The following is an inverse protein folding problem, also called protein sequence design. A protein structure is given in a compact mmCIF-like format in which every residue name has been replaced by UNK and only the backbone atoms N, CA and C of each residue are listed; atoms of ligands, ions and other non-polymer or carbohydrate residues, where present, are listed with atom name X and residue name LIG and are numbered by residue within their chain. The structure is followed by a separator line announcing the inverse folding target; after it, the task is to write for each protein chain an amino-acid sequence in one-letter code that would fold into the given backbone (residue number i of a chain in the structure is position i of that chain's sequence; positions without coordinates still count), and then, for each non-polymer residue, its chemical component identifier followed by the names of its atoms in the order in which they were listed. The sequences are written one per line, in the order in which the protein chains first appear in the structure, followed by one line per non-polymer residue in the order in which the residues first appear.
data_IF_611378449792
#
_entry.id   IF_611378449792
#
_cell.length_a   1.000
_cell.length_b   1.000
_cell.length_c   1.000
_cell.angle_alpha   90.00
_cell.angle_beta   90.00
_cell.angle_gamma   90.00
#
_symmetry.space_group_name_H-M   'P 1'
#
loop_
_entity.id
_entity.type
_entity.pdbx_description
1 polymer ?
#
# COMPACT_ATOMS: atom_id res chain seq x y z
N UNK A 1 1.19 39.57 -13.49
CA UNK A 1 1.06 39.74 -12.20
C UNK A 1 0.94 38.88 -11.21
N UNK A 2 1.86 38.24 -10.50
CA UNK A 2 1.87 37.05 -9.42
C UNK A 2 0.98 37.03 -8.21
N UNK A 3 -0.06 36.42 -7.94
CA UNK A 3 -1.37 36.34 -6.88
C UNK A 3 -1.06 35.40 -5.90
N UNK A 4 -0.67 35.63 -4.72
CA UNK A 4 -0.70 34.61 -3.53
C UNK A 4 -1.92 34.28 -2.62
N UNK A 5 -2.40 32.72 -3.31
CA UNK A 5 -3.48 32.89 -1.87
C UNK A 5 -3.47 31.51 -0.93
N UNK A 6 -4.13 31.86 -0.17
CA UNK A 6 -3.65 30.56 1.17
C UNK A 6 -5.22 30.24 1.17
N UNK A 7 -5.21 28.33 1.37
CA UNK A 7 -6.23 27.56 1.95
C UNK A 7 -7.32 27.91 2.62
N UNK A 8 -7.81 29.52 2.91
CA UNK A 8 -8.84 30.13 3.72
C UNK A 8 -9.82 29.81 2.80
N UNK A 9 -11.52 29.35 3.00
CA UNK A 9 -12.27 29.59 2.45
C UNK A 9 -13.09 30.62 1.52
N UNK A 10 -12.47 31.60 2.09
CA UNK A 10 -12.94 32.99 2.19
C UNK A 10 -11.62 34.14 0.53
N UNK A 11 -10.38 32.63 0.25
CA UNK A 11 -9.41 33.17 -0.55
C UNK A 11 -9.58 32.27 -1.27
N UNK A 12 -8.76 31.00 -1.73
CA UNK A 12 -8.47 30.25 -2.93
C UNK A 12 -9.78 29.56 -3.13
N UNK A 13 -10.49 28.77 -2.84
CA UNK A 13 -11.88 28.30 -3.20
C UNK A 13 -12.64 29.37 -3.97
N UNK A 14 -13.09 30.52 -3.12
CA UNK A 14 -13.72 31.95 -3.87
C UNK A 14 -12.64 32.49 -5.26
N UNK A 15 -11.61 32.34 -5.24
CA UNK A 15 -10.96 32.78 -5.94
C UNK A 15 -11.15 31.86 -7.47
N UNK A 16 -10.94 30.88 -6.78
CA UNK A 16 -11.01 29.43 -8.32
C UNK A 16 -12.24 28.68 -8.94
N UNK A 17 -13.36 28.62 -8.04
CA UNK A 17 -14.93 27.69 -7.84
C UNK A 17 -15.57 29.47 -8.33
N UNK A 18 -15.62 30.42 -7.65
CA UNK A 18 -17.06 31.18 -7.54
C UNK A 18 -16.61 32.08 -8.89
N UNK A 19 -15.25 32.80 -8.63
CA UNK A 19 -14.86 34.54 -9.53
C UNK A 19 -14.79 33.69 -10.71
N UNK A 20 -15.30 34.42 -11.57
CA UNK A 20 -15.12 34.15 -13.06
C UNK A 20 -13.95 35.06 -13.99
N UNK A 21 -14.15 36.58 -13.33
CA UNK A 21 -13.49 37.84 -13.85
C UNK A 21 -11.66 37.45 -13.03
N UNK A 22 -10.72 38.52 -14.02
CA UNK A 22 -9.58 38.41 -13.78
C UNK A 22 -9.82 39.49 -12.62
N UNK A 23 -10.45 40.72 -12.91
CA UNK A 23 -10.48 41.65 -12.16
C UNK A 23 -10.39 41.29 -10.57
N UNK A 24 -12.23 40.28 -10.55
CA UNK A 24 -12.62 39.72 -8.94
C UNK A 24 -11.32 39.02 -8.17
N UNK A 25 -10.55 38.51 -9.10
CA UNK A 25 -9.84 37.39 -8.43
C UNK A 25 -8.41 38.44 -7.75
N UNK A 26 -7.84 39.34 -8.43
CA UNK A 26 -7.24 40.30 -8.15
C UNK A 26 -8.04 41.43 -6.94
N UNK A 27 -8.95 42.08 -6.45
CA UNK A 27 -9.63 42.61 -6.01
C UNK A 27 -10.13 41.68 -5.00
N UNK A 28 -10.36 40.70 -4.82
CA UNK A 28 -9.90 39.34 -3.58
C UNK A 28 -8.72 39.66 -2.52
N UNK A 29 -7.61 39.88 -3.29
CA UNK A 29 -6.48 40.13 -2.20
C UNK A 29 -5.88 41.46 -2.15
N UNK A 30 -6.71 42.50 -2.93
CA UNK A 30 -6.41 43.80 -2.65
C UNK A 30 -7.07 44.22 -0.97
N UNK A 31 -8.25 43.62 -1.20
CA UNK A 31 -9.04 43.96 0.21
C UNK A 31 -8.90 43.22 1.09
N UNK A 32 -7.62 42.31 1.35
CA UNK A 32 -7.09 41.97 2.34
C UNK A 32 -5.90 42.54 2.69
N UNK A 33 -5.90 43.99 2.48
CA UNK A 33 -4.64 45.11 2.09
C UNK A 33 -3.35 45.15 2.41
N UNK A 34 -2.86 44.16 3.48
CA UNK A 34 -2.10 44.49 4.25
C UNK A 34 -0.87 43.47 4.43
N UNK A 35 -1.33 42.04 3.17
CA UNK A 35 -0.44 41.19 3.38
C UNK A 35 0.36 41.10 2.45
N UNK A 36 0.96 42.30 1.04
CA UNK A 36 1.72 42.02 0.17
C UNK A 36 1.22 41.01 -1.11
N UNK A 37 0.35 40.31 -0.77
CA UNK A 37 0.14 38.91 -1.67
C UNK A 37 -0.26 39.21 -3.43
N UNK A 38 -0.03 40.40 -3.95
CA UNK A 38 0.21 40.96 -5.16
C UNK A 38 1.64 41.27 -5.40
N UNK A 39 2.57 40.58 -6.37
CA UNK A 39 3.77 40.61 -7.36
C UNK A 39 3.45 41.28 -8.44
N UNK A 40 3.85 42.31 -8.49
CA UNK A 40 4.16 43.04 -10.22
C UNK A 40 5.12 42.21 -10.63
N UNK A 41 4.96 41.42 -11.93
CA UNK A 41 5.64 41.14 -12.89
C UNK A 41 5.78 42.04 -14.02
N UNK A 42 6.35 43.21 -13.76
CA UNK A 42 6.31 44.27 -14.60
C UNK A 42 7.79 45.45 -14.37
N UNK A 43 8.61 44.94 -15.70
CA UNK A 43 9.59 46.14 -15.64
C UNK A 43 9.58 47.50 -15.30
N UNK A 44 8.75 47.94 -15.14
CA UNK A 44 8.29 49.55 -15.29
C UNK A 44 7.77 49.66 -13.86
N UNK A 45 7.34 48.95 -13.03
CA UNK A 45 7.31 49.08 -12.02
C UNK A 45 8.18 48.87 -10.69
N UNK A 46 8.39 50.05 -9.82
CA UNK A 46 9.73 50.49 -8.83
C UNK A 46 9.52 49.37 -8.18
N UNK A 47 10.79 48.20 -7.71
CA UNK A 47 10.57 47.40 -6.90
C UNK A 47 10.83 48.00 -5.22
N UNK A 48 9.64 48.63 -4.70
CA UNK A 48 9.77 49.25 -3.30
C UNK A 48 10.33 48.21 -2.42
N UNK A 49 10.19 46.98 -2.68
CA UNK A 49 9.95 45.90 -1.33
C UNK A 49 11.60 44.72 -1.92
N UNK A 50 11.94 44.77 -2.87
CA UNK A 50 12.83 43.48 -3.06
C UNK A 50 12.09 42.53 -3.59
N UNK A 51 10.99 42.12 -3.97
CA UNK A 51 9.90 41.28 -4.08
C UNK A 51 9.95 40.72 -5.49
N UNK A 52 10.81 41.15 -6.44
CA UNK A 52 11.11 40.48 -8.02
C UNK A 52 11.92 41.48 -9.03
N UNK A 53 12.71 41.68 -9.71
CA UNK A 53 13.59 42.44 -10.42
C UNK A 53 13.40 41.48 -11.60
N UNK A 54 12.45 42.62 -12.13
CA UNK A 54 11.91 42.09 -14.10
C UNK A 54 12.96 42.66 -14.49
N UNK A 55 13.16 42.47 -15.16
CA UNK A 55 14.04 43.13 -17.01
C UNK A 55 13.65 42.43 -18.46
N UNK A 56 13.40 43.23 -19.30
CA UNK A 56 13.54 42.76 -20.97
C UNK A 56 14.60 42.04 -20.94
N UNK A 57 14.32 40.90 -21.74
CA UNK A 57 15.49 40.05 -22.10
C UNK A 57 14.99 39.47 -23.49
N UNK A 58 15.80 39.39 -24.43
CA UNK A 58 15.56 39.25 -26.02
C UNK A 58 16.06 38.06 -26.38
N UNK A 59 15.34 37.22 -26.30
CA UNK A 59 15.98 35.64 -27.12
C UNK A 59 16.34 35.41 -28.15
N UNK A 60 17.35 34.23 -28.52
CA UNK A 60 17.93 33.93 -29.70
C UNK A 60 17.00 34.46 -30.95
N UNK A 61 15.79 34.25 -30.71
CA UNK A 61 14.80 34.48 -32.21
C UNK A 61 14.29 36.31 -32.07
N UNK A 62 15.08 37.12 -31.26
CA UNK A 62 14.91 38.22 -31.23
C UNK A 62 13.09 39.00 -30.41
N UNK A 63 12.85 37.55 -29.68
CA UNK A 63 11.65 37.76 -28.87
C UNK A 63 11.55 38.70 -28.04
N UNK A 64 10.89 39.10 -27.69
CA UNK A 64 11.07 40.65 -25.90
C UNK A 64 10.39 39.25 -24.96
N UNK A 65 11.19 39.01 -24.13
CA UNK A 65 10.88 38.19 -22.81
C UNK A 65 11.28 39.21 -21.80
N UNK A 66 10.52 38.80 -20.66
CA UNK A 66 10.09 39.64 -19.74
C UNK A 66 10.60 38.51 -18.16
N UNK A 67 11.74 39.12 -17.91
CA UNK A 67 12.63 37.91 -17.30
C UNK A 67 12.55 38.16 -15.64
N UNK A 68 12.03 38.06 -14.96
CA UNK A 68 11.30 38.00 -13.55
C UNK A 68 12.27 37.10 -12.13
N UNK A 69 13.44 37.44 -11.26
CA UNK A 69 13.97 37.22 -10.22
C UNK A 69 13.69 37.67 -9.05
N UNK A 70 13.14 37.05 -8.01
CA UNK A 70 12.95 37.24 -7.00
C UNK A 70 12.93 36.27 -5.93
N UNK A 71 13.31 36.21 -4.66
CA UNK A 71 13.01 35.55 -3.22
C UNK A 71 11.81 36.07 -2.42
N UNK A 72 10.84 34.81 -1.64
CA UNK A 72 9.90 35.90 -0.62
C UNK A 72 9.85 34.92 0.39
N UNK A 73 9.80 35.14 1.69
CA UNK A 73 9.40 34.24 3.10
C UNK A 73 7.58 34.62 2.69
N UNK A 74 7.21 33.37 3.50
CA UNK A 74 6.11 33.30 3.90
C UNK A 74 6.12 32.86 5.62
N UNK A 75 5.44 34.16 5.91
CA UNK A 75 5.58 33.92 7.49
C UNK A 75 3.89 33.78 7.41
N UNK A 76 3.51 33.01 8.38
CA UNK A 76 2.21 32.42 9.01
C UNK A 76 1.58 31.77 10.09
N UNK A 77 0.91 32.78 11.34
CA UNK A 77 0.86 31.84 12.17
C UNK A 77 0.19 30.70 12.46
N UNK A 78 -0.04 29.54 11.44
CA UNK A 78 -0.40 28.13 11.39
C UNK A 78 0.35 27.79 9.75
N UNK A 79 0.88 26.81 9.66
CA UNK A 79 0.83 26.03 8.63
C UNK A 79 -0.63 26.06 7.43
N UNK A 80 0.01 26.51 6.14
CA UNK A 80 -1.39 27.01 5.08
C UNK A 80 -0.50 26.28 3.99
N UNK A 81 -1.53 25.61 3.00
CA UNK A 81 -1.49 25.66 1.54
C UNK A 81 -1.29 27.09 0.96
N UNK A 82 -0.54 27.44 -0.19
CA UNK A 82 -0.22 28.25 -0.87
C UNK A 82 -0.56 28.16 -2.02
N UNK A 83 -1.38 28.70 -2.80
CA UNK A 83 -1.84 29.02 -4.42
C UNK A 83 -0.91 30.15 -5.06
N UNK A 84 -0.40 29.91 -5.83
CA UNK A 84 0.49 30.84 -7.04
C UNK A 84 -0.61 31.01 -8.01
N UNK A 85 -0.74 32.27 -8.50
CA UNK A 85 -1.81 32.33 -9.70
C UNK A 85 -0.86 33.34 -10.59
N UNK A 86 -1.24 33.25 -12.09
CA UNK A 86 -0.39 34.43 -13.11
C UNK A 86 -1.72 34.85 -13.41
N UNK A 87 -1.66 36.45 -13.32
CA UNK A 87 -3.15 36.86 -13.80
C UNK A 87 -2.10 38.33 -14.45
N UNK A 88 -3.28 38.22 -16.03
CA UNK A 88 -2.72 39.38 -16.77
C UNK A 88 -4.58 40.38 -17.21
N UNK A 89 -4.46 41.51 -15.87
CA UNK A 89 -6.08 41.48 -16.35
C UNK A 89 -5.58 43.09 -16.88
N UNK A 90 -5.42 43.33 -18.24
CA UNK A 90 -5.68 44.64 -18.78
C UNK A 90 -7.15 45.50 -18.72
N UNK A 91 -7.48 46.28 -17.95
CA UNK A 91 -8.75 46.98 -18.29
C UNK A 91 -9.20 47.42 -19.22
N UNK A 92 -7.70 47.80 -19.93
CA UNK A 92 -8.72 48.50 -21.51
C UNK A 92 -8.93 47.55 -23.23
N UNK A 93 -8.42 46.39 -22.59
CA UNK A 93 -8.79 45.33 -23.60
C UNK A 93 -10.28 44.83 -23.55
N UNK A 94 -11.39 45.07 -25.08
CA UNK A 94 -12.36 44.23 -24.97
C UNK A 94 -12.34 42.62 -24.78
N UNK A 95 -13.47 42.77 -24.19
CA UNK A 95 -13.85 40.85 -23.79
C UNK A 95 -13.05 39.74 -25.03
N UNK A 96 -13.96 40.37 -26.13
CA UNK A 96 -13.73 40.11 -27.25
C UNK A 96 -11.77 39.48 -27.94
N UNK A 97 -11.69 40.70 -27.63
CA UNK A 97 -9.57 40.51 -27.91
C UNK A 97 -9.24 39.59 -26.73
N UNK A 98 -9.57 39.19 -25.17
CA UNK A 98 -9.00 38.31 -24.86
C UNK A 98 -9.69 36.82 -25.33
N UNK A 99 -10.30 36.75 -26.00
CA UNK A 99 -10.82 35.26 -26.39
C UNK A 99 -10.02 35.01 -27.84
N UNK A 100 -9.65 33.70 -28.46
CA UNK A 100 -8.73 33.75 -29.36
C UNK A 100 -9.55 32.22 -29.55
N UNK A 101 -10.12 32.02 -31.10
CA UNK A 101 -11.16 30.61 -31.36
C UNK A 101 -11.94 30.18 -30.00
N UNK A 102 -12.59 31.10 -29.44
CA UNK A 102 -13.55 30.82 -27.94
C UNK A 102 -13.04 30.53 -26.64
N UNK A 103 -11.65 30.66 -26.77
CA UNK A 103 -11.06 30.40 -25.73
C UNK A 103 -9.90 31.79 -25.02
N UNK A 104 -9.64 31.82 -23.57
CA UNK A 104 -8.95 32.45 -23.11
C UNK A 104 -7.61 32.90 -23.55
N UNK A 105 -7.08 33.76 -24.28
CA UNK A 105 -5.70 34.24 -24.44
C UNK A 105 -4.78 34.39 -23.02
N UNK A 106 -4.44 33.06 -22.41
CA UNK A 106 -3.29 32.67 -21.52
C UNK A 106 -1.58 32.99 -21.62
N UNK A 107 -1.45 33.56 -20.70
CA UNK A 107 0.11 33.88 -20.55
C UNK A 107 0.74 32.86 -20.88
N UNK A 108 1.47 32.58 -21.99
CA UNK A 108 2.77 31.85 -21.50
C UNK A 108 3.77 32.01 -21.07
N UNK A 109 4.30 31.00 -20.02
CA UNK A 109 5.22 31.48 -19.11
C UNK A 109 5.96 30.34 -18.47
N UNK A 110 7.07 30.59 -18.27
CA UNK A 110 8.10 29.10 -18.06
C UNK A 110 8.30 30.06 -16.58
N UNK A 111 8.66 29.01 -15.87
CA UNK A 111 9.01 28.88 -14.72
C UNK A 111 9.89 28.18 -13.28
N UNK A 112 10.54 29.04 -12.78
CA UNK A 112 11.49 27.67 -12.09
C UNK A 112 10.95 28.38 -10.44
N UNK A 113 10.02 27.73 -9.33
CA UNK A 113 10.15 27.88 -8.07
C UNK A 113 10.63 27.04 -7.54
N UNK A 114 11.49 27.17 -6.25
CA UNK A 114 11.84 26.18 -5.37
C UNK A 114 11.44 26.89 -4.01
N UNK A 115 10.42 26.20 -3.44
CA UNK A 115 9.71 26.21 -2.21
C UNK A 115 10.71 25.94 -1.14
N UNK A 116 10.85 25.74 0.01
CA UNK A 116 11.82 25.38 1.28
C UNK A 116 11.69 25.86 2.40
N UNK A 117 11.77 24.82 3.00
CA UNK A 117 11.29 24.82 4.43
C UNK A 117 12.50 25.27 5.98
N UNK A 118 12.29 25.81 6.53
CA UNK A 118 13.50 25.78 7.78
C UNK A 118 14.62 25.72 6.72
N UNK A 119 16.24 26.27 7.81
CA UNK A 119 17.22 26.25 7.07
C UNK A 119 17.85 25.56 6.70
N UNK A 120 18.25 25.73 5.37
CA UNK A 120 19.44 24.67 4.33
C UNK A 120 20.47 23.64 4.70
N UNK A 121 20.83 23.91 6.50
CA UNK A 121 21.41 22.76 7.35
C UNK A 121 20.40 21.42 7.50
N UNK A 122 19.05 21.72 7.60
CA UNK A 122 18.21 20.90 7.58
C UNK A 122 17.37 20.61 6.91
N UNK A 123 18.09 19.46 6.69
CA UNK A 123 18.60 18.68 5.27
C UNK A 123 17.03 17.67 5.30
N UNK A 124 15.93 17.11 6.19
CA UNK A 124 15.02 16.10 6.17
C UNK A 124 14.04 17.09 6.29
N UNK A 125 13.95 19.08 6.66
CA UNK A 125 13.00 19.54 6.36
C UNK A 125 12.79 20.63 5.13
N UNK A 126 14.29 20.63 4.73
CA UNK A 126 14.39 21.88 3.90
C UNK A 126 13.76 21.66 2.61
N UNK A 127 13.66 20.23 1.74
CA UNK A 127 12.77 20.40 0.64
C UNK A 127 11.14 20.00 0.93
N UNK A 128 10.86 19.87 2.33
CA UNK A 128 9.66 18.81 2.65
C UNK A 128 8.39 19.78 2.75
N UNK A 129 7.19 19.75 2.27
CA UNK A 129 6.60 20.39 2.83
C UNK A 129 6.45 20.04 4.38
N UNK A 130 5.38 20.49 5.00
CA UNK A 130 4.79 20.34 6.53
C UNK A 130 4.11 19.40 6.66
N UNK A 131 3.01 18.88 5.51
CA UNK A 131 2.44 17.80 5.71
C UNK A 131 3.01 16.60 5.34
N UNK A 132 4.50 16.63 4.72
CA UNK A 132 5.25 15.69 4.23
C UNK A 132 6.93 15.31 5.14
N UNK A 133 6.81 15.95 5.69
CA UNK A 133 8.43 16.22 6.49
C UNK A 133 8.53 14.93 7.08
N UNK A 134 7.43 14.66 7.80
CA UNK A 134 7.56 13.11 8.46
C UNK A 134 7.71 11.88 8.00
N UNK A 135 7.01 11.89 6.50
CA UNK A 135 7.22 10.86 5.90
C UNK A 135 8.65 9.83 5.99
N UNK A 136 9.71 10.71 5.44
CA UNK A 136 11.03 10.03 5.24
C UNK A 136 11.61 9.45 6.36
N UNK A 137 11.12 9.72 7.98
CA UNK A 137 11.95 9.35 9.17
C UNK A 137 10.66 8.30 9.25
N UNK A 138 9.53 8.65 9.31
CA UNK A 138 8.67 7.36 9.79
C UNK A 138 8.81 6.37 8.73
N UNK A 139 8.57 5.95 7.32
CA UNK A 139 9.24 5.03 6.37
C UNK A 139 10.77 4.48 6.60
N UNK A 140 11.79 5.16 6.85
CA UNK A 140 13.01 4.37 7.74
C UNK A 140 12.65 3.92 8.73
N UNK A 141 12.18 4.26 9.60
CA UNK A 141 12.18 3.43 10.70
C UNK A 141 10.97 2.13 10.65
N UNK A 142 9.51 2.30 9.94
CA UNK A 142 9.13 1.12 9.50
C UNK A 142 10.18 0.19 8.55
N UNK A 143 10.65 0.39 7.93
CA UNK A 143 11.77 -0.23 6.71
C UNK A 143 12.57 -1.08 7.50
N UNK A 144 12.84 -0.62 9.03
CA UNK A 144 13.86 -1.06 9.62
C UNK A 144 13.41 -2.17 10.71
N UNK A 145 12.15 -2.14 10.56
CA UNK A 145 10.68 -3.03 11.70
C UNK A 145 10.73 -3.86 10.63
N UNK A 146 10.39 -3.67 9.71
CA UNK A 146 10.28 -4.88 8.22
C UNK A 146 11.00 -5.56 8.37
N UNK A 147 12.32 -4.95 8.45
CA UNK A 147 13.57 -5.97 7.98
C UNK A 147 13.73 -7.11 8.79
N UNK A 148 13.44 -6.55 10.19
CA UNK A 148 13.31 -7.23 11.47
C UNK A 148 12.43 -8.50 11.63
N UNK A 149 11.23 -8.04 10.47
CA UNK A 149 10.27 -9.13 10.34
C UNK A 149 10.54 -10.15 9.08
N UNK A 150 11.62 -9.68 8.54
CA UNK A 150 12.15 -10.44 7.46
C UNK A 150 13.10 -11.56 8.29
N UNK A 151 13.95 -11.19 9.06
CA UNK A 151 14.78 -12.36 9.92
C UNK A 151 13.95 -13.14 10.84
N UNK A 152 12.88 -13.06 11.32
CA UNK A 152 11.77 -13.60 12.01
C UNK A 152 11.16 -14.55 11.18
N UNK A 153 10.74 -14.15 10.15
CA UNK A 153 10.22 -15.11 9.56
C UNK A 153 10.85 -16.05 8.76
N UNK A 154 12.10 -15.75 8.19
CA UNK A 154 13.02 -16.71 7.94
C UNK A 154 13.17 -17.93 8.96
N UNK A 155 13.75 -17.17 10.21
CA UNK A 155 13.35 -18.24 11.58
C UNK A 155 12.95 -19.22 11.76
N UNK A 156 11.50 -18.63 11.58
CA UNK A 156 10.10 -19.64 12.13
C UNK A 156 9.89 -20.16 10.41
N UNK A 157 10.32 -19.84 9.57
CA UNK A 157 10.39 -20.58 8.39
C UNK A 157 11.21 -21.84 8.37
N UNK A 158 12.59 -21.41 9.15
CA UNK A 158 13.31 -23.14 9.02
C UNK A 158 13.01 -23.99 9.77
N UNK A 159 12.47 -23.92 10.93
CA UNK A 159 11.91 -24.34 12.03
C UNK A 159 10.90 -24.98 11.65
N UNK A 160 9.93 -24.42 10.61
CA UNK A 160 8.80 -25.08 9.76
C UNK A 160 9.27 -25.99 8.75
N UNK A 161 10.37 -25.91 8.01
CA UNK A 161 10.98 -26.43 6.95
C UNK A 161 11.39 -27.74 7.72
N UNK A 162 11.72 -28.40 8.59
CA UNK A 162 12.62 -28.82 9.42
C UNK A 162 11.81 -29.58 9.64
N UNK A 163 10.73 -29.40 10.45
CA UNK A 163 9.67 -30.21 10.99
C UNK A 163 8.84 -30.36 9.21
N UNK A 164 8.92 -30.27 8.87
CA UNK A 164 8.22 -30.72 7.05
C UNK A 164 6.72 -29.77 7.59
N UNK A 165 6.76 -29.08 8.17
CA UNK A 165 5.12 -27.88 7.99
C UNK A 165 5.02 -26.81 7.03
N UNK A 166 6.31 -26.20 6.82
CA UNK A 166 6.04 -25.42 5.67
C UNK A 166 5.59 -25.30 4.50
N UNK A 167 4.19 -24.66 4.74
CA UNK A 167 3.42 -25.10 3.86
C UNK A 167 3.31 -23.03 2.89
N UNK A 168 2.54 -23.39 1.70
CA UNK A 168 2.68 -22.34 0.99
C UNK A 168 1.69 -21.51 1.77
N UNK A 169 1.23 -21.65 2.51
CA UNK A 169 0.08 -20.42 3.48
C UNK A 169 1.12 -19.44 3.71
N UNK A 170 1.98 -20.07 4.44
CA UNK A 170 3.79 -19.14 5.34
C UNK A 170 4.35 -18.89 4.22
N UNK A 171 4.15 -19.36 3.17
CA UNK A 171 5.06 -18.52 2.00
C UNK A 171 4.62 -17.55 1.28
N UNK A 172 3.38 -17.71 1.17
CA UNK A 172 2.83 -16.25 0.81
C UNK A 172 2.70 -15.26 1.52
N UNK A 173 2.83 -15.19 2.77
CA UNK A 173 2.92 -14.04 4.19
C UNK A 173 4.54 -13.68 3.95
N UNK A 174 5.25 -14.62 3.91
CA UNK A 174 6.25 -14.46 4.01
C UNK A 174 7.16 -13.66 2.09
N UNK A 175 6.60 -14.32 1.29
CA UNK A 175 6.68 -13.00 0.02
C UNK A 175 5.89 -11.75 0.10
N UNK A 176 4.82 -11.64 0.88
CA UNK A 176 4.07 -10.49 1.19
C UNK A 176 4.81 -9.48 2.06
N UNK A 177 5.46 -10.06 3.13
CA UNK A 177 6.57 -9.13 3.98
C UNK A 177 8.05 -8.76 2.69
N UNK A 178 8.17 -9.80 2.43
CA UNK A 178 9.45 -9.34 1.43
C UNK A 178 9.05 -8.15 0.28
N UNK A 179 7.79 -7.88 -0.70
CA UNK A 179 7.28 -7.71 -1.33
C UNK A 179 7.02 -6.08 -0.71
N UNK A 180 6.46 -5.95 0.40
CA UNK A 180 6.12 -4.62 1.47
C UNK A 180 7.65 -4.04 1.78
N UNK A 181 8.56 -4.84 2.03
CA UNK A 181 10.00 -4.01 2.35
C UNK A 181 10.45 -3.83 1.22
N UNK A 182 10.48 -4.71 0.00
CA UNK A 182 11.21 -3.64 -1.17
C UNK A 182 10.18 -2.84 -1.64
N UNK A 183 8.95 -2.47 -1.62
CA UNK A 183 8.02 -1.16 -1.83
C UNK A 183 8.65 -0.42 -1.05
N UNK A 184 8.29 -0.68 0.17
CA UNK A 184 9.10 0.65 1.17
C UNK A 184 10.16 0.91 1.12
N UNK A 185 11.26 0.41 0.49
CA UNK A 185 12.82 0.60 0.24
C UNK A 185 12.64 1.33 -1.07
N UNK A 186 11.76 1.67 -1.99
CA UNK A 186 11.60 2.37 -2.99
C UNK A 186 10.82 3.90 -3.15
N UNK A 187 10.16 3.61 -2.00
CA UNK A 187 9.52 4.94 -1.16
C UNK A 187 10.55 5.80 -0.43
N UNK A 188 11.79 4.96 0.35
CA UNK A 188 12.80 5.80 1.03
C UNK A 188 13.73 6.28 0.42
N UNK A 189 13.80 5.46 -0.85
CA UNK A 189 14.94 5.98 -1.84
C UNK A 189 13.77 6.90 -2.58
N UNK A 190 13.06 7.31 -2.74
CA UNK A 190 12.42 8.33 -3.58
C UNK A 190 12.40 9.34 -2.51
N UNK A 191 12.20 9.51 -1.01
CA UNK A 191 12.06 10.53 -0.74
C UNK A 191 13.31 11.18 -0.33
N UNK A 192 14.83 10.16 0.07
CA UNK A 192 16.09 10.81 0.51
C UNK A 192 16.68 11.53 -1.13
N UNK A 193 15.90 11.44 -2.28
CA UNK A 193 16.33 11.72 -3.45
C UNK A 193 15.95 13.38 -3.65
N UNK A 194 14.37 12.71 -3.21
CA UNK A 194 13.26 14.66 -2.57
C UNK A 194 14.10 15.25 -1.99
N UNK A 195 14.55 14.73 -0.84
CA UNK A 195 15.49 15.86 0.51
C UNK A 195 16.88 16.32 0.04
N UNK A 196 17.12 15.97 -1.53
CA UNK A 196 18.17 16.42 -1.68
C UNK A 196 17.86 17.56 -2.89
N UNK A 197 17.18 17.05 -3.66
CA UNK A 197 16.75 17.62 -5.11
C UNK A 197 15.43 18.08 -5.29
N UNK A 198 14.06 18.43 -4.59
CA UNK A 198 12.84 18.76 -3.92
C UNK A 198 12.09 18.06 -4.69
N UNK A 199 12.39 17.17 -6.03
CA UNK A 199 11.55 16.31 -7.03
C UNK A 199 11.53 15.27 -6.70
N UNK A 200 13.03 14.56 -6.15
CA UNK A 200 12.46 13.14 -6.26
C UNK A 200 12.41 12.18 -7.27
N UNK A 201 12.29 10.97 -7.72
CA UNK A 201 11.82 10.21 -8.69
C UNK A 201 10.42 9.62 -8.78
N UNK A 202 9.55 9.91 -9.68
CA UNK A 202 7.89 9.73 -9.07
C UNK A 202 7.54 8.33 -10.12
N UNK A 203 8.48 7.78 -10.79
CA UNK A 203 8.45 6.92 -11.36
C UNK A 203 8.58 5.72 -10.51
N UNK A 204 9.85 5.68 -9.30
CA UNK A 204 9.93 4.71 -7.94
C UNK A 204 9.09 5.18 -7.29
N UNK A 205 8.05 5.81 -7.18
CA UNK A 205 7.53 6.14 -6.47
C UNK A 205 6.15 5.58 -6.36
N UNK A 206 5.83 5.29 -7.80
CA UNK A 206 4.38 4.53 -7.97
C UNK A 206 4.75 3.52 -8.12
N UNK A 207 5.75 3.05 -8.54
CA UNK A 207 6.11 1.41 -8.43
C UNK A 207 6.21 0.68 -7.07
N UNK A 208 7.05 1.65 -5.92
CA UNK A 208 6.90 1.37 -4.81
C UNK A 208 5.63 1.30 -4.11
N UNK A 209 4.58 1.99 -4.45
CA UNK A 209 2.84 2.20 -4.07
C UNK A 209 2.29 0.36 -4.60
N UNK A 210 2.79 0.55 -5.65
CA UNK A 210 2.12 -0.37 -6.40
C UNK A 210 2.44 -1.85 -6.10
N UNK A 211 3.85 -1.82 -6.00
CA UNK A 211 3.99 -3.11 -4.81
C UNK A 211 3.49 -3.31 -3.60
N UNK A 212 3.60 -2.63 -2.93
CA UNK A 212 3.28 -2.64 -1.46
C UNK A 212 1.39 -2.61 -1.65
N UNK A 213 0.65 -2.40 -2.34
CA UNK A 213 -0.65 -2.99 -3.05
C UNK A 213 -0.53 -4.13 -3.32
N UNK A 214 0.06 -4.50 -4.25
CA UNK A 214 0.71 -6.13 -4.20
C UNK A 214 0.86 -6.79 -3.30
N UNK A 215 1.59 -6.53 -2.11
CA UNK A 215 2.33 -7.58 -1.23
C UNK A 215 0.88 -7.24 0.19
N UNK A 216 -0.06 -6.16 -0.17
CA UNK A 216 -1.33 -6.08 0.85
C UNK A 216 -2.19 -7.29 0.50
N UNK A 217 -2.25 -7.18 -1.17
CA UNK A 217 -3.42 -7.85 -1.77
C UNK A 217 -3.12 -9.22 -1.29
N UNK A 218 -1.86 -9.88 -1.44
CA UNK A 218 -1.15 -11.57 -1.29
C UNK A 218 -1.76 -11.25 0.30
N UNK A 219 -1.27 -10.97 1.15
CA UNK A 219 -1.70 -11.09 2.14
C UNK A 219 -3.72 -11.45 2.68
N UNK A 220 -3.88 -10.42 2.08
CA UNK A 220 -5.73 -10.67 2.21
C UNK A 220 -5.68 -11.94 1.53
N UNK A 221 -5.54 -12.59 0.41
CA UNK A 221 -5.91 -13.69 0.07
C UNK A 221 -5.18 -14.60 0.60
N UNK A 222 -3.74 -14.42 1.11
CA UNK A 222 -3.24 -15.62 2.11
C UNK A 222 -4.12 -15.57 3.70
N UNK A 223 -5.24 -14.78 4.41
CA UNK A 223 -6.00 -14.74 4.93
C UNK A 223 -7.11 -15.10 4.83
N UNK A 224 -7.94 -15.11 3.52
CA UNK A 224 -9.30 -15.54 3.43
C UNK A 224 -9.01 -17.18 3.09
N UNK A 225 -7.43 -17.28 2.20
CA UNK A 225 -7.41 -19.16 1.57
C UNK A 225 -7.46 -19.57 3.33
N UNK A 226 -6.46 -19.39 4.29
CA UNK A 226 -6.59 -19.62 5.64
C UNK A 226 -8.08 -19.59 6.54
N UNK A 227 -8.67 -18.81 6.36
CA UNK A 227 -9.90 -18.82 6.95
C UNK A 227 -10.66 -19.85 6.28
N UNK A 228 -10.70 -20.06 5.34
CA UNK A 228 -11.42 -21.33 4.84
C UNK A 228 -10.94 -23.25 5.05
N UNK A 229 -9.92 -22.95 6.12
CA UNK A 229 -9.17 -24.04 6.62
C UNK A 229 -7.96 -24.56 5.31
N UNK A 230 -7.46 -24.39 4.72
CA UNK A 230 -6.56 -24.11 3.66
C UNK A 230 -5.27 -24.82 4.42
N UNK A 231 -4.76 -26.26 4.83
CA UNK A 231 -3.23 -26.76 5.25
C UNK A 231 -3.64 -26.60 6.90
N UNK A 232 -5.15 -26.42 7.14
CA UNK A 232 -5.48 -26.29 8.42
C UNK A 232 -6.30 -27.56 8.83
N UNK A 233 -7.50 -27.36 8.11
CA UNK A 233 -8.76 -28.55 8.42
C UNK A 233 -8.97 -28.87 7.00
N UNK A 234 -8.34 -28.39 5.94
CA UNK A 234 -8.78 -28.92 3.98
C UNK A 234 -7.49 -29.32 3.83
N UNK A 235 -7.28 -29.88 2.91
CA UNK A 235 -5.74 -30.05 2.43
C UNK A 235 -5.61 -29.60 0.53
N UNK A 236 -7.30 -29.61 0.35
CA UNK A 236 -7.71 -28.43 -1.43
C UNK A 236 -9.02 -27.78 -0.93
N UNK A 237 -8.91 -26.81 -1.58
CA UNK A 237 -10.14 -26.14 -2.01
C UNK A 237 -10.66 -26.34 -2.54
N UNK A 238 -12.38 -26.38 -2.79
CA UNK A 238 -13.51 -26.41 -3.68
C UNK A 238 -13.16 -25.75 -5.01
N UNK A 239 -13.26 -26.39 -5.87
CA UNK A 239 -12.96 -25.17 -7.89
C UNK A 239 -14.06 -23.90 -6.89
N UNK A 240 -14.96 -24.00 -6.70
CA UNK A 240 -15.77 -22.93 -6.59
C UNK A 240 -15.34 -22.03 -5.75
N UNK A 241 -14.82 -22.57 -4.44
CA UNK A 241 -13.89 -21.27 -3.67
C UNK A 241 -12.35 -20.69 -4.13
N UNK A 242 -12.25 -21.42 -5.08
CA UNK A 242 -11.13 -20.73 -5.39
C UNK A 242 -11.18 -20.27 -6.28
N UNK A 243 -12.10 -20.08 -7.29
CA UNK A 243 -12.58 -19.16 -8.11
C UNK A 243 -13.39 -18.17 -7.89
N UNK A 244 -13.87 -18.24 -6.28
CA UNK A 244 -14.19 -16.83 -6.11
C UNK A 244 -12.70 -15.55 -5.26
N UNK A 245 -12.34 -16.38 -4.48
CA UNK A 245 -11.15 -16.13 -4.27
C UNK A 245 -10.30 -15.27 -5.35
N UNK A 246 -9.90 -15.77 -6.62
CA UNK A 246 -9.19 -15.91 -7.80
C UNK A 246 -10.23 -14.35 -8.24
N UNK A 247 -11.60 -14.19 -8.55
CA UNK A 247 -12.11 -13.26 -8.56
C UNK A 247 -11.90 -12.40 -8.17
N UNK A 248 -12.30 -12.11 -6.35
CA UNK A 248 -11.85 -11.57 -5.30
C UNK A 248 -11.00 -10.38 -5.49
N UNK A 249 -9.58 -11.29 -5.99
CA UNK A 249 -8.29 -10.64 -5.95
C UNK A 249 -8.21 -9.55 -7.33
N UNK A 250 -8.26 -10.26 -8.70
CA UNK A 250 -8.89 -9.69 -9.92
C UNK A 250 -9.49 -7.78 -9.33
N UNK A 251 -10.87 -8.02 -8.94
CA UNK A 251 -11.46 -7.01 -8.61
C UNK A 251 -10.73 -5.86 -7.79
N UNK A 252 -10.35 -6.62 -6.95
CA UNK A 252 -8.84 -5.50 -5.84
C UNK A 252 -7.92 -4.77 -6.73
N UNK A 253 -7.13 -5.26 -7.69
CA UNK A 253 -6.19 -5.18 -8.72
C UNK A 253 -6.62 -3.93 -9.50
N UNK A 254 -8.06 -4.24 -10.08
CA UNK A 254 -8.76 -3.49 -11.06
C UNK A 254 -9.30 -2.24 -10.36
N UNK A 255 -9.37 -2.17 -9.16
CA UNK A 255 -10.42 -1.12 -8.59
C UNK A 255 -9.13 -0.35 -8.08
N UNK A 256 -7.89 -0.95 -7.48
CA UNK A 256 -6.13 -0.28 -7.40
C UNK A 256 -5.74 0.55 -8.60
N UNK A 257 -5.82 -0.22 -9.63
CA UNK A 257 -5.50 0.43 -10.81
C UNK A 257 -6.62 1.37 -11.65
N UNK A 258 -7.84 1.35 -11.14
CA UNK A 258 -8.71 1.81 -11.50
C UNK A 258 -8.47 3.90 -10.46
N UNK A 259 -8.08 3.34 -9.56
CA UNK A 259 -7.58 4.90 -8.07
C UNK A 259 -6.40 5.66 -8.95
N UNK A 260 -5.54 4.62 -9.17
CA UNK A 260 -4.43 5.37 -9.74
C UNK A 260 -4.68 6.09 -11.54
N UNK A 261 -5.50 5.38 -11.95
CA UNK A 261 -6.26 6.42 -13.51
C UNK A 261 -7.19 7.50 -12.84
N UNK A 262 -7.77 7.40 -11.92
CA UNK A 262 -8.82 8.32 -11.37
C UNK A 262 -7.70 9.18 -11.06
N UNK A 263 -6.55 9.06 -10.27
CA UNK A 263 -5.79 10.32 -9.61
C UNK A 263 -5.28 11.17 -11.02
N UNK A 264 -4.74 10.39 -11.80
CA UNK A 264 -4.13 10.81 -13.06
C UNK A 264 -5.42 12.14 -14.21
N UNK A 265 -6.94 11.46 -13.85
CA UNK A 265 -7.54 12.45 -15.01
C UNK A 265 -8.35 13.08 -14.38
N UNK A 266 -8.59 12.96 -12.98
CA UNK A 266 -9.62 13.39 -12.30
C UNK A 266 -9.08 14.36 -11.22
N UNK A 267 -8.11 14.25 -10.77
CA UNK A 267 -7.64 15.30 -9.80
C UNK A 267 -6.99 16.51 -10.17
N UNK A 268 -7.71 17.80 -9.70
CA UNK A 268 -7.70 19.10 -10.24
C UNK A 268 -6.31 19.56 -9.20
N UNK A 269 -5.13 19.60 -9.75
CA UNK A 269 -3.99 20.25 -9.61
C UNK A 269 -4.30 21.42 -8.62
N UNK A 270 -4.67 21.91 -9.25
CA UNK A 270 -5.37 23.54 -8.30
C UNK A 270 -6.01 23.16 -6.45
N UNK A 271 -6.33 21.93 -6.24
CA UNK A 271 -6.91 21.78 -5.29
C UNK A 271 -5.90 20.39 -4.63
N UNK A 272 -6.27 20.60 -3.20
CA UNK A 272 -5.39 20.11 -2.18
C UNK A 272 -6.61 18.60 -1.94
N UNK A 273 -6.55 17.64 -2.74
CA UNK A 273 -7.15 16.15 -2.91
C UNK A 273 -6.42 14.93 -2.30
N UNK A 274 -7.22 14.24 -1.33
CA UNK A 274 -6.46 13.06 -0.57
C UNK A 274 -6.46 11.93 -1.60
N UNK A 275 -5.66 11.13 -2.44
CA UNK A 275 -6.08 9.60 -2.75
C UNK A 275 -7.35 9.09 -2.23
N UNK A 276 -7.26 9.40 -0.75
CA UNK A 276 -8.62 8.50 -0.33
C UNK A 276 -9.72 9.56 -0.24
N UNK A 277 -9.90 10.51 -0.89
CA UNK A 277 -11.31 11.12 -0.98
C UNK A 277 -11.73 10.66 -2.33
N UNK A 278 -11.14 9.87 -3.32
CA UNK A 278 -11.29 9.18 -4.55
C UNK A 278 -12.55 8.37 -4.60
N UNK A 279 -13.52 8.17 -5.31
CA UNK A 279 -14.97 7.15 -5.33
C UNK A 279 -13.93 6.43 -5.67
N UNK A 280 -12.99 5.80 -6.65
CA UNK A 280 -11.94 4.41 -6.44
C UNK A 280 -11.51 4.29 -4.65
N UNK A 281 -11.15 4.88 -3.96
CA UNK A 281 -10.81 4.71 -2.28
C UNK A 281 -11.82 4.37 -1.85
N UNK A 282 -13.50 4.90 -1.59
CA UNK A 282 -14.14 4.56 -1.11
C UNK A 282 -14.62 3.22 -1.72
N UNK A 283 -14.58 2.61 -2.95
CA UNK A 283 -14.84 1.33 -3.10
C UNK A 283 -13.74 0.27 -2.76
N UNK A 284 -12.00 0.44 -2.71
CA UNK A 284 -11.39 -0.33 -2.10
C UNK A 284 -11.81 -0.43 -0.39
N UNK A 285 -12.02 0.67 0.14
CA UNK A 285 -12.77 0.50 1.62
C UNK A 285 -13.47 -0.65 1.73
N UNK A 286 -15.02 -0.03 0.78
CA UNK A 286 -16.23 -1.30 0.38
C UNK A 286 -15.95 -2.59 -0.01
N UNK A 287 -14.61 -2.97 -0.69
CA UNK A 287 -14.35 -3.99 -0.88
C UNK A 287 -13.22 -5.38 0.17
N UNK A 288 -12.73 -4.23 0.88
CA UNK A 288 -12.17 -4.62 2.52
C UNK A 288 -13.02 -5.32 3.55
N UNK A 289 -14.28 -4.27 3.45
CA UNK A 289 -15.02 -4.87 4.42
C UNK A 289 -15.89 -6.13 3.78
N UNK A 290 -16.11 -6.36 2.54
CA UNK A 290 -16.99 -7.31 1.75
C UNK A 290 -15.69 -8.63 2.16
N UNK A 291 -14.73 -8.61 2.33
CA UNK A 291 -13.31 -9.56 2.77
C UNK A 291 -13.31 -10.03 3.81
N UNK A 292 -13.94 -8.43 4.73
CA UNK A 292 -13.83 -9.44 6.44
C UNK A 292 -15.32 -10.23 6.39
N UNK A 293 -16.37 -10.02 5.86
CA UNK A 293 -17.60 -10.28 6.41
C UNK A 293 -17.36 -11.95 4.86
N UNK A 294 -16.74 -12.07 4.75
CA UNK A 294 -16.59 -13.47 3.79
C UNK A 294 -15.19 -14.58 4.84
N UNK A 295 -14.43 -13.31 5.79
CA UNK A 295 -13.48 -13.63 6.46
C UNK A 295 -14.17 -14.49 7.73
N UNK A 296 -14.75 -13.60 8.10
CA UNK A 296 -15.85 -14.58 9.71
C UNK A 296 -16.48 -15.29 9.16
N UNK A 297 -17.35 -15.41 8.09
CA UNK A 297 -18.13 -16.30 7.55
C UNK A 297 -17.59 -17.37 7.43
N UNK A 298 -16.30 -17.84 6.91
CA UNK A 298 -15.25 -18.86 6.88
C UNK A 298 -14.76 -19.27 7.69
N UNK A 299 -14.11 -18.28 8.96
CA UNK A 299 -13.79 -18.86 10.08
C UNK A 299 -14.41 -19.52 10.55
N UNK A 300 -15.51 -19.06 10.60
CA UNK A 300 -16.96 -19.75 11.94
C UNK A 300 -17.98 -21.39 11.07
N UNK A 301 -17.31 -20.85 10.02
CA UNK A 301 -17.49 -22.42 9.22
C UNK A 301 -16.68 -23.66 8.87
N UNK A 302 -15.21 -23.38 8.87
CA UNK A 302 -14.05 -23.86 9.17
C UNK A 302 -14.16 -24.92 11.08
N UNK A 303 -14.44 -23.65 11.54
CA UNK A 303 -14.58 -23.73 13.39
C UNK A 303 -16.00 -25.10 13.61
N UNK A 304 -17.00 -24.89 12.88
CA UNK A 304 -17.87 -25.71 12.79
C UNK A 304 -17.43 -27.16 12.67
N UNK A 305 -16.67 -27.25 11.62
CA UNK A 305 -16.14 -28.23 10.38
C UNK A 305 -15.24 -29.02 11.24
N UNK A 306 -14.60 -28.44 12.53
CA UNK A 306 -13.43 -28.99 12.99
C UNK A 306 -13.60 -28.57 14.46
N UNK A 307 -13.95 -29.14 15.34
CA UNK A 307 -14.45 -28.22 17.13
C UNK A 307 -13.06 -28.40 17.54
N UNK A 308 -11.90 -29.24 17.13
CA UNK A 308 -10.46 -29.99 17.86
C UNK A 308 -9.87 -28.14 17.44
N UNK A 309 -10.48 -27.38 16.24
CA UNK A 309 -9.41 -26.47 16.15
C UNK A 309 -10.23 -25.00 15.84
N UNK A 310 -10.93 -25.06 16.62
CA UNK A 310 -11.93 -24.05 16.85
C UNK A 310 -11.39 -22.27 17.78
N UNK A 311 -10.35 -22.92 18.45
CA UNK A 311 -9.72 -22.17 19.31
C UNK A 311 -9.10 -21.22 18.65
N UNK A 312 -8.25 -22.09 17.60
CA UNK A 312 -7.30 -21.29 16.09
C UNK A 312 -8.39 -20.28 15.65
N UNK A 313 -9.23 -21.18 15.17
CA UNK A 313 -10.06 -20.23 13.84
C UNK A 313 -10.98 -19.30 15.18
N UNK A 314 -11.16 -18.74 16.33
CA UNK A 314 -11.76 -17.98 17.29
C UNK A 314 -10.75 -16.52 17.35
N UNK A 315 -9.81 -17.43 17.74
CA UNK A 315 -8.64 -16.25 18.04
C UNK A 315 -8.04 -15.47 16.73
N UNK A 316 -7.83 -16.15 15.11
CA UNK A 316 -7.76 -15.62 14.32
C UNK A 316 -8.76 -14.99 13.68
N UNK A 317 -10.03 -15.04 14.06
CA UNK A 317 -10.82 -14.03 13.76
C UNK A 317 -10.60 -12.77 14.54
N UNK A 318 -10.71 -13.02 15.75
CA UNK A 318 -10.50 -11.47 16.83
C UNK A 318 -9.73 -11.07 16.80
N UNK A 319 -8.36 -11.36 16.09
CA UNK A 319 -6.88 -10.80 16.08
C UNK A 319 -7.21 -10.04 14.90
N UNK A 320 -7.83 -10.59 13.76
CA UNK A 320 -7.30 -10.26 12.22
C UNK A 320 -8.43 -9.15 12.33
N UNK A 321 -9.38 -8.84 12.97
CA UNK A 321 -10.62 -8.46 12.14
C UNK A 321 -10.29 -6.83 12.57
N UNK A 322 -9.11 -6.46 13.34
CA UNK A 322 -8.80 -5.09 13.56
C UNK A 322 -7.98 -4.76 12.42
N UNK A 323 -7.50 -5.51 11.95
CA UNK A 323 -6.64 -5.27 10.33
C UNK A 323 -7.36 -5.22 9.22
N UNK A 324 -8.31 -5.45 9.16
CA UNK A 324 -9.57 -5.48 8.12
C UNK A 324 -10.03 -4.08 8.52
N UNK A 325 -10.57 -3.76 9.48
CA UNK A 325 -11.16 -2.30 9.48
C UNK A 325 -10.29 -1.20 9.80
N UNK A 326 -9.22 -1.19 10.03
CA UNK A 326 -8.53 -0.32 10.45
C UNK A 326 -8.47 0.55 9.23
N UNK A 327 -8.28 0.02 7.55
CA UNK A 327 -8.39 1.34 6.71
C UNK A 327 -9.65 1.58 6.27
N UNK A 328 -10.75 1.19 6.23
CA UNK A 328 -12.03 1.79 6.24
C UNK A 328 -12.52 2.79 7.42
N UNK A 329 -12.11 2.74 8.60
CA UNK A 329 -12.29 3.35 9.85
C UNK A 329 -11.37 4.97 9.18
N UNK A 330 -10.00 4.49 8.97
CA UNK A 330 -9.09 5.43 8.82
C UNK A 330 -9.43 6.31 7.58
N UNK A 331 -9.62 5.63 6.59
CA UNK A 331 -10.81 6.59 5.32
C UNK A 331 -11.91 7.72 6.12
N UNK A 332 -12.60 7.18 6.70
CA UNK A 332 -13.60 8.20 7.29
C UNK A 332 -12.99 9.04 8.39
N UNK A 333 -12.11 9.12 9.24
CA UNK A 333 -10.95 9.36 10.38
C UNK A 333 -10.46 10.65 9.24
N UNK A 334 -9.77 9.98 8.22
CA UNK A 334 -8.84 11.11 7.33
C UNK A 334 -9.86 12.22 6.60
N UNK A 335 -10.61 11.58 6.25
CA UNK A 335 -11.63 12.81 5.10
C UNK A 335 -12.99 13.63 5.94
N UNK A 336 -12.71 13.16 7.71
CA UNK A 336 -13.84 13.94 8.04
C UNK A 336 -13.58 14.67 9.47
N UNK A 337 -12.18 14.00 9.98
CA UNK A 337 -11.58 14.72 10.91
C UNK A 337 -10.25 15.27 10.67
N UNK A 338 -9.53 15.29 9.82
CA UNK A 338 -8.17 15.12 9.81
C UNK A 338 -8.35 16.20 8.70
N UNK A 339 -7.43 17.48 9.23
CA UNK A 339 -7.08 18.97 8.60
C UNK A 339 -6.15 18.56 7.40
N UNK A 340 -6.21 18.97 5.94
CA UNK A 340 -5.24 18.78 4.93
C UNK A 340 -3.92 18.50 4.91
N UNK A 341 -2.91 19.61 6.20
CA UNK A 341 -1.99 19.55 6.27
C UNK A 341 -1.02 18.37 6.96
N UNK A 342 -1.91 17.75 8.11
CA UNK A 342 -1.35 16.83 8.92
C UNK A 342 -1.92 14.98 8.01
N UNK A 343 -2.94 15.15 7.07
CA UNK A 343 -3.41 14.23 6.78
C UNK A 343 -2.60 13.53 5.91
N UNK A 344 -1.33 13.72 5.18
CA UNK A 344 -0.61 12.94 4.50
C UNK A 344 0.43 12.17 5.69
N UNK A 345 0.81 12.74 6.51
CA UNK A 345 1.60 12.06 7.49
C UNK A 345 0.98 11.01 8.26
N UNK A 346 -0.08 11.66 9.09
CA UNK A 346 -0.88 10.63 9.72
C UNK A 346 -1.30 9.10 9.17
N UNK A 347 -1.72 9.68 7.72
CA UNK A 347 -2.17 8.36 7.05
C UNK A 347 -0.93 7.48 6.66
N UNK A 348 0.22 7.98 6.36
CA UNK A 348 0.93 6.93 6.00
C UNK A 348 1.65 6.37 7.22
N UNK A 349 1.59 6.96 8.15
CA UNK A 349 2.29 6.33 9.74
C UNK A 349 1.15 5.14 10.05
N UNK A 350 -0.16 5.55 9.24
CA UNK A 350 -1.14 4.38 10.20
C UNK A 350 -1.18 3.42 9.03
N UNK A 351 -1.01 3.33 7.90
CA UNK A 351 -0.85 2.40 7.07
C UNK A 351 0.06 1.74 7.13
N UNK A 352 1.32 1.92 7.72
CA UNK A 352 1.84 1.42 8.50
C UNK A 352 1.80 0.48 9.06
N UNK A 353 1.71 1.23 10.58
CA UNK A 353 1.27 0.78 11.69
C UNK A 353 0.03 -0.54 11.23
N UNK A 354 -0.53 -0.92 10.54
CA UNK A 354 -1.79 -1.18 10.61
C UNK A 354 -1.02 -2.45 9.62
N UNK A 355 0.32 -2.28 8.34
CA UNK A 355 0.66 -3.55 7.79
C UNK A 355 1.38 -3.98 9.07
N UNK A 356 2.25 -3.76 9.87
CA UNK A 356 3.17 -4.53 10.54
C UNK A 356 2.30 -5.00 11.92
N UNK A 357 1.33 -4.55 12.32
CA UNK A 357 0.29 -5.20 13.15
C UNK A 357 -0.13 -6.52 12.54
N UNK A 358 -0.54 -6.30 11.19
CA UNK A 358 -1.32 -7.96 10.73
C UNK A 358 -0.50 -9.10 10.03
N UNK A 359 0.94 -8.49 9.95
CA UNK A 359 2.48 -9.27 9.87
C UNK A 359 2.60 -9.93 11.23
N UNK A 360 2.86 -9.16 12.60
CA UNK A 360 2.68 -9.51 13.85
C UNK A 360 1.96 -10.44 14.24
N UNK A 361 0.73 -10.55 14.06
CA UNK A 361 -0.47 -11.51 14.66
C UNK A 361 -0.05 -12.32 13.76
N UNK A 362 0.06 -12.14 12.49
CA UNK A 362 0.01 -13.69 11.97
C UNK A 362 1.55 -14.53 12.32
N UNK A 363 2.52 -13.82 12.24
CA UNK A 363 3.15 -14.54 12.99
C UNK A 363 2.74 -15.06 14.35
N UNK A 364 2.87 -14.34 14.97
CA UNK A 364 2.38 -14.87 16.22
C UNK A 364 1.31 -16.08 16.46
N UNK A 365 0.74 -16.29 15.59
CA UNK A 365 -0.53 -17.54 15.59
C UNK A 365 0.26 -18.66 14.72
N UNK A 366 1.23 -18.00 14.04
CA UNK A 366 2.03 -19.52 13.17
C UNK A 366 3.36 -19.79 13.49
N UNK A 367 3.64 -19.60 15.06
CA UNK A 367 4.59 -19.37 16.11
C UNK A 367 4.73 -21.54 16.44
N UNK A 368 5.55 -22.35 16.30
CA UNK A 368 5.03 -23.86 16.34
C UNK A 368 5.73 -23.36 18.23
N UNK A 369 4.76 -23.90 18.98
CA UNK A 369 5.05 -24.27 20.07
C UNK A 369 4.54 -25.22 20.98
N UNK A 370 5.09 -26.25 21.33
CA UNK A 370 4.32 -26.89 21.73
C UNK A 370 3.02 -27.02 23.18
N UNK A 371 3.21 -26.11 23.28
CA UNK A 371 1.84 -25.74 24.18
C UNK A 371 0.70 -24.73 23.34
N UNK A 372 1.02 -24.58 21.68
CA UNK A 372 0.27 -23.69 21.56
C UNK A 372 -1.10 -23.88 20.85
N UNK A 373 -1.67 -24.12 21.50
CA UNK A 373 -3.26 -24.67 20.72
C UNK A 373 -3.69 -24.20 19.51
N UNK A 374 -3.35 -22.88 19.42
CA UNK A 374 -3.74 -21.67 18.18
C UNK A 374 -2.84 -21.95 17.08
N UNK A 375 -1.81 -23.29 17.21
CA UNK A 375 -0.85 -23.45 16.05
C UNK A 375 -1.66 -24.11 14.87
N UNK A 376 -1.34 -23.21 13.44
CA UNK A 376 -2.65 -24.12 12.28
C UNK A 376 -2.03 -25.00 11.62
N UNK A 377 -0.47 -25.32 11.68
CA UNK A 377 0.20 -26.47 10.48
C UNK A 377 0.09 -27.56 11.27
N UNK A 378 -0.26 -28.83 11.32
CA UNK A 378 0.13 -30.27 11.84
C UNK A 378 -0.30 -31.06 10.64
N UNK A 379 -0.65 -30.86 9.88
CA UNK A 379 -0.75 -31.65 8.03
C UNK A 379 0.92 -31.43 7.51
N UNK A 380 1.77 -32.81 7.57
CA UNK A 380 3.10 -32.81 6.96
C UNK A 380 2.88 -32.30 5.67
N UNK A 381 3.90 -31.73 5.02
CA UNK A 381 3.92 -31.11 3.45
C UNK A 381 3.93 -32.92 2.75
N UNK A 382 4.52 -33.98 2.65
CA UNK A 382 4.51 -35.13 2.05
C UNK A 382 3.52 -35.48 2.44
N UNK A 383 1.94 -35.42 3.29
CA UNK A 383 1.10 -35.98 3.08
C UNK A 383 0.14 -35.14 1.87
N UNK A 384 0.65 -33.84 1.37
CA UNK A 384 0.12 -33.02 0.61
C UNK A 384 -0.25 -33.40 -0.54
N UNK A 385 1.13 -34.44 -0.82
CA UNK A 385 1.28 -34.55 -2.06
C UNK A 385 0.96 -36.20 -2.76
N UNK A 386 1.11 -36.71 -2.06
CA UNK A 386 0.74 -38.11 -1.77
C UNK A 386 -1.00 -38.78 -1.80
N UNK A 387 -1.98 -38.65 -3.29
CA UNK A 387 -3.05 -38.83 -2.91
C UNK A 387 -3.62 -40.17 -2.51
N UNK A 388 -3.32 -40.50 -1.64
CA UNK A 388 -3.78 -42.04 -0.76
C UNK A 388 -4.80 -41.78 -0.24
N UNK A 389 -6.00 -41.20 -0.34
CA UNK A 389 -7.63 -41.78 0.82
C UNK A 389 -7.24 -41.24 2.57
N UNK A 390 -6.28 -40.10 2.55
CA UNK A 390 -5.67 -39.73 3.87
C UNK A 390 -6.57 -38.45 3.92
N UNK A 391 -7.61 -39.17 5.29
CA UNK A 391 -8.64 -38.14 5.73
C UNK A 391 -7.97 -37.38 6.80
N UNK A 392 -7.80 -35.78 6.71
CA UNK A 392 -6.67 -35.07 7.52
C UNK A 392 -7.89 -34.93 9.27
N UNK A 393 -8.61 -35.77 9.40
CA UNK A 393 -8.90 -35.74 10.63
C UNK A 393 -9.35 -36.61 11.11
N UNK A 394 -8.45 -38.01 10.63
CA UNK A 394 -7.93 -38.86 11.75
C UNK A 394 -6.88 -38.83 12.09
N UNK A 395 -5.53 -38.41 10.94
CA UNK A 395 -4.46 -38.02 11.80
C UNK A 395 -4.79 -36.58 13.08
N UNK A 396 -5.77 -35.78 13.20
CA UNK A 396 -5.94 -35.32 14.22
C UNK A 396 -6.38 -36.20 15.65
N UNK A 397 -7.13 -37.42 15.15
CA UNK A 397 -7.46 -38.28 16.07
C UNK A 397 -5.82 -38.88 16.85
N UNK A 398 -5.36 -39.68 15.82
CA UNK A 398 -4.42 -40.01 16.20
C UNK A 398 -3.07 -39.14 16.64
N UNK A 399 -3.07 -38.04 16.41
CA UNK A 399 -2.24 -37.74 17.62
C UNK A 399 -2.42 -36.68 18.46
N UNK A 400 -3.76 -36.87 19.01
CA UNK A 400 -4.71 -36.77 20.41
C UNK A 400 -4.44 -38.17 21.10
N UNK A 401 -4.58 -39.14 20.57
CA UNK A 401 -4.01 -40.47 21.13
C UNK A 401 -3.20 -40.73 21.29
N UNK A 402 -1.67 -40.63 20.72
CA UNK A 402 -0.13 -40.86 20.86
C UNK A 402 0.39 -39.91 22.05
N UNK A 403 -0.36 -38.27 22.14
CA UNK A 403 0.26 -37.51 23.06
C UNK A 403 0.01 -38.08 24.48
N UNK A 404 -0.67 -39.36 25.00
CA UNK A 404 -1.01 -40.31 26.42
C UNK A 404 0.21 -41.35 26.25
N UNK A 405 0.85 -41.17 25.30
CA UNK A 405 1.60 -42.32 25.28
C UNK A 405 3.52 -41.51 25.00
N UNK A 406 4.16 -41.59 25.97
CA UNK A 406 5.32 -41.23 26.19
C UNK A 406 6.10 -42.42 25.30
N UNK A 407 7.05 -42.09 24.15
CA UNK A 407 7.78 -43.09 23.70
C UNK A 407 8.83 -42.11 23.07
N UNK A 408 9.99 -41.31 22.91
CA UNK A 408 10.93 -41.07 21.97
C UNK A 408 11.38 -41.71 20.98
N UNK A 409 11.22 -41.40 19.96
CA UNK A 409 12.00 -41.45 18.60
C UNK A 409 12.46 -42.98 17.91
N UNK A 410 11.67 -42.61 16.40
CA UNK A 410 11.52 -43.81 15.58
C UNK A 410 10.04 -43.94 15.03
N UNK A 411 9.48 -43.39 13.41
CA UNK A 411 9.08 -43.65 13.04
C UNK A 411 9.07 -43.74 11.74
N UNK A 412 9.59 -44.73 11.20
CA UNK A 412 9.75 -44.89 9.79
C UNK A 412 8.31 -45.81 9.43
N UNK A 413 7.42 -45.12 8.58
CA UNK A 413 6.03 -46.34 8.23
C UNK A 413 6.57 -46.57 7.29
N UNK A 414 6.76 -48.08 7.06
CA UNK A 414 7.12 -48.97 6.21
C UNK A 414 5.36 -49.50 5.54
N UNK A 415 5.30 -49.44 4.92
CA UNK A 415 3.52 -49.60 4.33
C UNK A 415 3.18 -50.68 3.87
N UNK A 416 2.65 -51.92 4.52
CA UNK A 416 2.49 -53.01 4.04
C UNK A 416 0.76 -53.47 3.27
N UNK A 417 1.12 -53.05 2.16
CA UNK A 417 -0.13 -53.20 1.41
C UNK A 417 -0.61 -54.56 1.10
N UNK A 418 -2.22 -54.61 2.66
CA UNK A 418 -2.75 -56.11 2.20
C UNK A 418 -3.77 -56.24 1.34
N UNK A 419 -3.43 -57.12 0.61
CA UNK A 419 -4.34 -57.18 -0.95
C UNK A 419 -5.21 -58.67 0.18
N UNK A 420 -6.61 -57.88 -0.49
CA UNK A 420 -7.80 -59.16 0.18
C UNK A 420 -8.21 -60.24 -1.10
N UNK A 421 -7.82 -61.48 -0.88
CA UNK A 421 -9.39 -62.13 -1.51
C UNK A 421 -8.23 -63.13 -3.06
N UNK A 422 -7.68 -64.40 -2.83
CA UNK A 422 -7.65 -65.29 -3.76
C UNK A 422 -6.74 -66.64 -3.86
N UNK A 423 -7.63 -68.15 -2.80
CA UNK A 423 -6.86 -69.31 -2.91
C UNK A 423 -6.45 -69.67 -3.94
N UNK A 424 -5.15 -69.61 -3.59
CA UNK A 424 -4.39 -71.29 -4.35
C UNK A 424 -2.69 -71.38 -4.10
N UNK A 425 -2.78 -73.16 -3.79
CA UNK A 425 -1.66 -73.06 -2.86
C UNK A 425 -0.43 -73.68 -4.28
N UNK A 426 1.14 -73.52 -4.14
CA UNK A 426 2.11 -74.04 -4.60
C UNK A 426 3.24 -73.43 -4.28
N UNK A 427 4.11 -74.13 -4.01
CA UNK A 427 5.67 -73.78 -3.35
C UNK A 427 6.54 -73.46 -4.96
N UNK A 428 7.89 -72.61 -4.00
CA UNK A 428 9.37 -72.87 -4.91
C UNK A 428 10.23 -71.47 -4.89
N UNK A 429 11.16 -71.42 -4.40
CA UNK A 429 12.33 -70.96 -4.89
C UNK A 429 12.69 -69.80 -4.98
N UNK A 430 13.55 -69.18 -4.40
CA UNK A 430 14.58 -68.28 -4.74
C UNK A 430 15.30 -68.05 -5.36
N UNK A 431 15.70 -66.38 -5.93
CA UNK A 431 16.65 -66.37 -6.55
C UNK A 431 17.04 -64.75 -6.21
N UNK A 432 18.16 -64.65 -6.48
CA UNK A 432 19.04 -62.59 -6.45
C UNK A 432 18.69 -62.21 -6.96
N UNK A 433 18.61 -61.36 -7.45
CA UNK A 433 18.56 -59.96 -8.48
C UNK A 433 19.08 -58.61 -8.58
N UNK A 434 20.05 -58.34 -8.42
CA UNK A 434 20.66 -56.73 -9.14
C UNK A 434 20.08 -56.56 -10.36
N UNK A 435 20.02 -54.89 -10.50
CA UNK A 435 20.25 -54.31 -11.90
C UNK A 435 19.18 -53.50 -12.11
N UNK A 436 19.14 -52.51 -12.68
CA UNK A 436 19.65 -50.78 -12.97
C UNK A 436 18.70 -49.93 -13.59
N UNK A 437 19.17 -48.94 -13.89
CA UNK A 437 18.81 -47.81 -14.20
C UNK A 437 18.58 -47.67 -15.73
N UNK A 438 17.40 -47.19 -16.90
CA UNK A 438 17.25 -46.83 -17.40
C UNK A 438 18.24 -45.55 -18.08
N UNK A 439 18.90 -45.63 -19.21
CA UNK A 439 19.45 -44.53 -19.98
C UNK A 439 18.00 -44.33 -20.97
N UNK A 440 18.26 -42.79 -21.50
CA UNK A 440 17.36 -42.23 -22.53
C UNK A 440 17.83 -42.78 -23.98
N UNK A 441 16.94 -43.25 -25.05
CA UNK A 441 17.34 -42.83 -26.33
C UNK A 441 16.41 -42.16 -26.77
N UNK A 442 16.70 -41.77 -27.74
CA UNK A 442 16.41 -40.54 -28.89
C UNK A 442 15.33 -41.48 -29.52
N UNK A 443 14.12 -40.66 -30.57
CA UNK A 443 13.59 -41.13 -31.62
C UNK A 443 12.53 -40.17 -32.02
#
# INVERSE_FOLDING_TARGET
MLLLYFDSDEQWPRAWRELSTCEDRVTLLTNHSDNHQIIFLNPYVPDSVGNGRCVIVQDALKENWISCSGTRIFRSARSRWWFLALANCDPNEDEERRMYNNESIGIYAEFALTMTNGLPSEILKYQFSIDEWLILPSDTFFFALQMILIVIVMFIGKSLSTRRLYHNIYRMCAHSIIGNTIGLAFLVTNYVIYAMDGIGLPIILAFGEFIRALADMLFMYMCLVLARGLNVTKMRLTTFDKFFLVIMFFVFILSYLAMQFWEIKYFDPAMVFAKSESLPGYLLALWRLTAWVFFVIACQLSKNDSPTKAAFFTSFALLMTPWFWAPPIFVIVANFFLNNWVRAEVVNIVENCVTFYGYIVFLYLSRPSDNNQNFPFHIRTTQVDVDTGFDPQTAYAQNTAETNTNDGMHGVIEMTVRNKGGVHAASEEVDRGIIERPQISSS
#
